data_IF_784483651061
#
_entry.id   IF_784483651061
#
_cell.length_a   1.000
_cell.length_b   1.000
_cell.length_c   1.000
_cell.angle_alpha   90.00
_cell.angle_beta   90.00
_cell.angle_gamma   90.00
#
_symmetry.space_group_name_H-M   'P 1'
#
loop_
_entity.id
_entity.type
_entity.pdbx_description
1 polymer ?
#
# COMPACT_ATOMS: atom_id res chain seq x y z
N UNK A 1 9.90 -14.83 -31.07
CA UNK A 1 10.40 -14.06 -29.96
C UNK A 1 11.10 -13.09 -29.80
N UNK A 2 11.41 -12.32 -30.95
CA UNK A 2 12.05 -11.31 -30.57
C UNK A 2 10.75 -10.17 -30.46
N UNK A 3 9.40 -10.15 -31.16
CA UNK A 3 8.66 -9.11 -30.85
C UNK A 3 7.89 -9.20 -29.66
N UNK A 4 7.54 -10.31 -29.11
CA UNK A 4 7.43 -10.45 -27.60
C UNK A 4 8.34 -10.21 -26.67
N UNK A 5 9.62 -10.22 -26.90
CA UNK A 5 10.66 -9.55 -25.98
C UNK A 5 10.43 -7.65 -25.96
N UNK A 6 10.44 -7.63 -27.09
CA UNK A 6 10.31 -6.24 -27.19
C UNK A 6 8.67 -5.40 -26.60
N UNK A 7 7.77 -6.55 -27.12
CA UNK A 7 6.43 -5.81 -25.85
C UNK A 7 6.73 -5.79 -24.62
N UNK A 8 7.24 -7.22 -24.00
CA UNK A 8 7.31 -7.25 -22.57
C UNK A 8 8.59 -6.06 -22.45
N UNK A 9 9.43 -5.64 -22.64
CA UNK A 9 10.45 -4.11 -22.57
C UNK A 9 9.56 -2.81 -22.41
N UNK A 10 8.67 -3.19 -23.38
CA UNK A 10 8.29 -1.82 -23.98
C UNK A 10 7.32 -1.66 -22.73
N UNK A 11 6.54 -2.92 -22.05
CA UNK A 11 5.49 -3.11 -21.10
C UNK A 11 5.83 -2.46 -19.95
N UNK A 12 7.32 -3.21 -19.63
CA UNK A 12 7.82 -2.87 -18.48
C UNK A 12 8.14 -1.54 -18.27
N UNK A 13 8.92 -1.06 -19.90
CA UNK A 13 9.21 0.78 -19.17
C UNK A 13 8.17 1.46 -18.87
N UNK A 14 7.20 1.42 -19.46
CA UNK A 14 5.95 2.06 -19.62
C UNK A 14 5.68 2.01 -18.10
N UNK A 15 5.30 0.58 -17.43
CA UNK A 15 5.01 0.38 -15.79
C UNK A 15 5.53 1.16 -14.80
N UNK A 16 6.95 1.19 -15.35
CA UNK A 16 7.92 1.61 -14.47
C UNK A 16 8.38 3.41 -14.35
N UNK A 17 8.56 4.13 -15.74
CA UNK A 17 8.07 5.26 -15.70
C UNK A 17 7.10 5.89 -15.24
N UNK A 18 5.48 4.99 -15.39
CA UNK A 18 4.01 5.79 -14.73
C UNK A 18 4.51 5.65 -13.37
N UNK A 19 5.08 4.57 -12.19
CA UNK A 19 5.33 4.63 -11.33
C UNK A 19 5.96 5.08 -10.12
N UNK A 20 7.48 5.07 -10.95
CA UNK A 20 8.16 5.89 -10.37
C UNK A 20 8.22 7.15 -9.84
N UNK A 21 7.66 8.53 -10.38
CA UNK A 21 6.91 9.53 -10.00
C UNK A 21 6.18 10.02 -8.73
N UNK A 22 5.31 8.82 -8.72
CA UNK A 22 4.25 8.43 -8.31
C UNK A 22 4.91 7.80 -6.67
N UNK A 23 5.96 6.81 -6.81
CA UNK A 23 6.13 6.34 -5.72
C UNK A 23 7.50 7.26 -4.88
N UNK A 24 8.44 7.87 -6.11
CA UNK A 24 9.21 9.46 -5.49
C UNK A 24 8.14 10.33 -4.70
N UNK A 25 6.92 10.33 -5.01
CA UNK A 25 6.08 11.70 -4.17
C UNK A 25 5.73 10.97 -3.09
N UNK A 26 5.63 9.89 -3.05
CA UNK A 26 5.19 8.67 -1.69
C UNK A 26 5.94 8.60 -0.72
N UNK A 27 7.19 8.57 -0.92
CA UNK A 27 8.31 8.54 -0.04
C UNK A 27 8.56 10.17 0.42
N UNK A 28 8.64 10.71 -0.66
CA UNK A 28 8.80 12.27 -0.09
C UNK A 28 7.44 12.65 0.83
N UNK A 29 6.45 12.43 0.92
CA UNK A 29 5.10 12.33 1.76
C UNK A 29 5.46 11.83 2.76
N UNK A 30 5.79 10.54 2.92
CA UNK A 30 6.32 9.81 4.07
C UNK A 30 7.55 10.78 4.77
N UNK A 31 8.56 10.71 4.05
CA UNK A 31 9.08 11.65 5.04
C UNK A 31 9.12 12.72 5.65
N UNK A 32 7.92 13.68 4.87
CA UNK A 32 7.67 14.76 5.16
C UNK A 32 6.56 14.76 6.40
N UNK A 33 5.73 13.78 6.38
CA UNK A 33 5.00 13.18 7.96
C UNK A 33 5.96 12.88 8.76
N UNK A 34 7.30 12.48 9.10
CA UNK A 34 8.37 12.18 10.07
C UNK A 34 8.64 13.72 10.45
N UNK A 35 8.42 14.51 9.76
CA UNK A 35 9.07 16.16 10.13
C UNK A 35 8.32 16.83 11.15
N UNK A 36 6.99 16.87 10.27
CA UNK A 36 5.83 17.67 10.60
C UNK A 36 4.83 17.27 11.55
N UNK A 37 4.79 15.66 11.92
CA UNK A 37 3.41 14.90 12.68
C UNK A 37 4.45 14.54 14.05
N UNK A 38 3.40 14.77 14.98
CA UNK A 38 4.00 14.69 16.07
C UNK A 38 3.39 13.21 16.36
N UNK A 39 4.34 12.24 16.53
CA UNK A 39 3.69 10.71 16.65
C UNK A 39 3.06 10.75 18.05
N UNK A 40 2.86 11.00 18.93
CA UNK A 40 2.12 11.39 20.24
C UNK A 40 0.50 12.23 20.22
N UNK A 41 0.70 13.48 19.36
CA UNK A 41 -0.16 13.82 19.01
C UNK A 41 -1.19 13.16 17.84
N UNK A 42 -0.73 13.09 16.87
CA UNK A 42 -1.13 12.08 16.16
C UNK A 42 -1.94 10.57 16.91
N UNK A 43 -1.67 9.86 17.52
CA UNK A 43 -2.01 8.89 17.92
C UNK A 43 -3.08 9.21 18.98
N UNK A 44 -3.07 10.16 19.76
CA UNK A 44 -4.28 10.71 20.68
C UNK A 44 -5.26 10.89 20.06
N UNK A 45 -4.78 11.93 18.80
CA UNK A 45 -6.49 11.87 17.72
C UNK A 45 -6.80 10.65 16.91
N UNK A 46 -6.32 9.41 17.11
CA UNK A 46 -6.96 8.48 16.31
C UNK A 46 -8.02 7.98 17.10
N UNK A 47 -9.45 7.28 16.02
CA UNK A 47 -10.29 6.70 17.18
C UNK A 47 -9.75 5.44 17.77
N UNK A 48 -10.14 5.37 18.65
CA UNK A 48 -9.80 3.62 19.35
C UNK A 48 -10.43 2.43 19.74
N UNK A 49 -11.61 3.01 18.81
CA UNK A 49 -12.80 1.89 18.02
C UNK A 49 -12.19 1.67 16.55
N UNK A 50 -11.88 0.45 16.62
CA UNK A 50 -11.43 -0.55 15.30
C UNK A 50 -11.91 0.23 13.95
N UNK A 51 -13.24 -0.48 14.15
CA UNK A 51 -14.09 0.01 12.42
C UNK A 51 -14.02 1.28 12.84
N UNK A 52 -14.24 2.26 13.92
CA UNK A 52 -13.88 3.89 13.14
C UNK A 52 -12.60 4.23 13.36
N UNK A 53 -11.76 3.35 13.08
CA UNK A 53 -9.89 3.95 13.23
C UNK A 53 -10.04 3.38 11.46
N UNK A 54 -10.45 2.28 11.13
CA UNK A 54 -10.28 1.80 9.46
C UNK A 54 -11.06 2.43 8.46
N UNK A 55 -12.27 3.24 9.33
CA UNK A 55 -12.95 4.04 8.36
C UNK A 55 -12.30 5.58 8.33
N UNK A 56 -11.38 5.61 9.37
CA UNK A 56 -10.75 6.82 9.49
C UNK A 56 -9.68 6.96 8.32
N UNK A 57 -9.22 5.66 8.38
CA UNK A 57 -7.82 5.19 7.85
C UNK A 57 -8.37 5.79 6.70
N UNK A 58 -9.99 4.84 5.95
CA UNK A 58 -10.32 5.06 4.20
C UNK A 58 -10.37 6.27 4.27
N UNK A 59 -10.79 7.03 4.90
CA UNK A 59 -11.07 8.41 4.65
C UNK A 59 -9.90 9.32 4.56
N UNK A 60 -8.93 9.56 5.35
CA UNK A 60 -7.72 10.12 5.13
C UNK A 60 -7.08 9.85 3.35
N UNK A 61 -7.41 8.42 3.07
CA UNK A 61 -6.52 8.38 1.49
C UNK A 61 -7.62 9.42 0.77
N UNK A 62 -8.87 9.73 0.47
CA UNK A 62 -9.26 10.87 -0.15
C UNK A 62 -8.36 12.00 -0.28
N UNK A 63 -7.90 12.42 1.05
CA UNK A 63 -6.75 13.68 1.18
C UNK A 63 -5.33 13.37 0.36
N UNK A 64 -5.15 12.33 -0.17
CA UNK A 64 -4.23 11.99 -0.31
C UNK A 64 -3.74 11.57 -1.99
N UNK A 65 -3.52 12.40 -2.90
CA UNK A 65 -3.47 12.19 -4.76
C UNK A 65 -2.37 11.28 -4.95
N UNK A 66 -2.30 9.84 -4.01
CA UNK A 66 -1.10 9.01 -4.26
C UNK A 66 -2.02 7.63 -4.93
N UNK A 67 -0.98 7.14 -5.74
CA UNK A 67 -1.69 5.93 -6.59
C UNK A 67 -0.92 4.63 -5.76
N UNK A 68 -1.30 3.40 -6.08
CA UNK A 68 -1.08 2.11 -5.60
C UNK A 68 0.40 2.32 -4.78
N UNK A 69 1.32 2.84 -5.64
CA UNK A 69 2.80 2.48 -5.29
C UNK A 69 3.26 3.66 -4.19
N UNK A 70 2.77 4.69 -4.52
CA UNK A 70 2.96 5.66 -3.63
C UNK A 70 2.42 6.13 -1.81
N UNK A 71 0.85 5.49 -1.83
CA UNK A 71 0.46 4.69 -0.73
C UNK A 71 1.05 3.94 0.45
N UNK A 72 2.44 2.88 -0.15
CA UNK A 72 2.52 2.10 0.73
C UNK A 72 3.85 2.13 1.66
N UNK A 73 5.08 3.29 1.43
CA UNK A 73 5.78 4.06 1.99
C UNK A 73 4.89 5.10 3.46
N UNK A 74 3.78 5.27 3.27
CA UNK A 74 3.24 6.02 3.66
C UNK A 74 2.36 5.57 4.72
N UNK A 75 2.00 4.27 4.55
CA UNK A 75 1.33 3.33 5.19
C UNK A 75 2.37 2.70 5.98
N UNK A 76 3.33 2.08 5.58
CA UNK A 76 4.51 1.79 6.21
C UNK A 76 5.28 2.53 7.62
N UNK A 77 4.66 4.02 7.50
CA UNK A 77 5.43 4.96 8.44
C UNK A 77 4.17 5.18 9.16
N UNK A 78 2.89 5.23 8.67
CA UNK A 78 1.55 4.92 9.88
C UNK A 78 2.19 4.30 11.08
N UNK A 79 2.07 2.59 10.35
CA UNK A 79 2.65 1.61 11.33
C UNK A 79 3.87 2.02 12.25
N UNK A 80 5.41 2.58 11.78
CA UNK A 80 5.84 2.56 12.14
C UNK A 80 6.27 3.67 13.35
N UNK A 81 5.00 4.85 13.08
CA UNK A 81 4.95 5.64 13.93
C UNK A 81 3.79 4.81 15.95
N UNK A 82 3.36 3.70 15.26
CA UNK A 82 2.50 3.43 16.31
C UNK A 82 1.04 3.42 15.66
N UNK A 83 0.89 4.04 13.95
CA UNK A 83 -0.74 3.90 14.22
C UNK A 83 -1.64 2.82 14.24
N UNK A 84 -2.79 2.23 14.69
CA UNK A 84 -3.99 1.17 14.49
C UNK A 84 -3.50 0.29 13.43
N UNK A 85 -3.33 -0.72 13.24
CA UNK A 85 -3.34 -1.32 12.03
C UNK A 85 -4.74 -1.04 11.33
N UNK A 86 -5.70 -1.28 11.73
CA UNK A 86 -6.85 -1.14 11.32
C UNK A 86 -7.06 0.56 10.11
N UNK A 87 -5.95 1.49 10.98
CA UNK A 87 -6.03 3.08 10.08
C UNK A 87 -5.28 2.94 8.97
N UNK A 88 -4.16 1.77 9.12
CA UNK A 88 -2.77 2.13 7.89
C UNK A 88 -3.21 1.12 7.03
N UNK A 89 -4.28 -0.16 6.82
CA UNK A 89 -5.01 -1.02 6.29
C UNK A 89 -5.82 -0.40 5.77
N UNK A 90 -6.55 0.73 6.25
CA UNK A 90 -8.00 1.14 5.44
C UNK A 90 -7.12 2.44 4.57
N UNK A 91 -6.24 3.30 4.72
CA UNK A 91 -5.65 3.69 4.18
C UNK A 91 -5.01 3.43 2.89
N UNK A 92 -4.39 2.38 3.13
CA UNK A 92 -3.47 1.45 1.96
C UNK A 92 -4.42 0.86 1.18
N UNK A 93 -5.50 0.38 1.46
CA UNK A 93 -6.46 -0.03 0.40
C UNK A 93 -7.57 0.66 -0.52
N UNK A 94 -8.07 2.13 0.24
CA UNK A 94 -8.88 3.16 0.08
C UNK A 94 -7.95 4.02 -0.85
N UNK A 95 -6.81 4.53 -0.37
CA UNK A 95 -6.07 5.63 -0.92
C UNK A 95 -5.74 5.51 -2.54
N UNK A 96 -5.89 4.74 -3.18
CA UNK A 96 -5.64 4.45 -4.65
C UNK A 96 -7.14 4.63 -5.02
N UNK A 97 -8.10 4.61 -4.75
CA UNK A 97 -9.36 4.00 -5.46
C UNK A 97 -10.44 5.38 -5.05
N UNK A 98 -10.52 5.97 -4.15
CA UNK A 98 -11.30 7.34 -3.51
C UNK A 98 -10.44 8.95 -3.61
N UNK A 99 -9.23 8.36 -4.13
CA UNK A 99 -8.65 9.81 -4.16
C UNK A 99 -9.03 10.88 -5.24
N UNK A 100 -9.30 12.02 -5.23
CA UNK A 100 -9.87 13.13 -5.96
C UNK A 100 -9.57 12.99 -7.60
N UNK A 101 -8.01 12.45 -8.08
CA UNK A 101 -7.92 12.55 -9.16
C UNK A 101 -8.55 11.37 -9.99
N UNK A 102 -8.69 10.00 -9.33
CA UNK A 102 -9.38 9.09 -9.79
C UNK A 102 -10.38 9.16 -9.71
N UNK A 103 -11.60 9.63 -8.74
CA UNK A 103 -12.50 10.02 -8.89
C UNK A 103 -13.13 10.74 -10.27
N UNK A 104 -12.36 11.78 -10.38
CA UNK A 104 -12.84 12.91 -11.85
C UNK A 104 -12.34 12.36 -12.92
N UNK A 105 -11.01 11.04 -13.27
CA UNK A 105 -10.72 10.46 -14.05
C UNK A 105 -12.06 9.35 -14.27
N UNK A 106 -12.64 8.57 -13.11
CA UNK A 106 -13.39 7.43 -13.40
C UNK A 106 -15.27 8.83 -14.20
N UNK A 107 -15.22 9.29 -13.44
CA UNK A 107 -16.51 10.73 -13.96
C UNK A 107 -16.10 10.84 -15.07
N UNK A 108 -14.72 10.73 -15.64
CA UNK A 108 -14.47 12.01 -17.29
C UNK A 108 -14.99 10.55 -18.22
N UNK A 109 -14.56 9.03 -17.64
CA UNK A 109 -15.01 8.32 -18.53
C UNK A 109 -16.28 7.49 -18.49
N UNK A 110 -16.67 7.75 -17.93
CA UNK A 110 -18.35 7.17 -17.05
C UNK A 110 -19.40 8.16 -17.34
N UNK A 111 -19.11 9.38 -18.02
CA UNK A 111 -20.05 10.39 -17.98
C UNK A 111 -21.81 10.27 -17.93
N UNK A 112 -21.95 8.88 -18.97
CA UNK A 112 -23.60 8.22 -19.04
C UNK A 112 -23.90 7.62 -18.23
N UNK A 113 -22.98 7.19 -17.23
CA UNK A 113 -23.30 6.28 -16.09
C UNK A 113 -23.05 6.58 -14.88
N UNK A 114 -23.23 7.79 -14.15
CA UNK A 114 -22.75 8.37 -12.78
C UNK A 114 -23.10 7.06 -11.81
N UNK A 115 -23.72 6.89 -11.75
CA UNK A 115 -23.59 5.30 -10.58
C UNK A 115 -22.48 4.92 -10.68
N UNK A 116 -21.53 4.34 -11.76
CA UNK A 116 -20.72 3.63 -11.57
C UNK A 116 -19.31 4.40 -10.69
N UNK A 117 -18.98 5.70 -11.19
CA UNK A 117 -18.12 6.41 -9.89
C UNK A 117 -18.94 6.56 -8.37
N UNK A 118 -19.49 6.45 -8.29
CA UNK A 118 -20.67 6.68 -7.00
C UNK A 118 -19.97 5.06 -6.09
N UNK A 119 -20.83 4.01 -7.07
CA UNK A 119 -20.51 2.47 -6.23
C UNK A 119 -19.31 2.34 -6.80
N UNK A 120 -18.31 3.18 -7.31
CA UNK A 120 -16.83 2.81 -6.89
C UNK A 120 -16.19 3.09 -5.43
N UNK A 121 -16.74 4.41 -5.36
CA UNK A 121 -15.95 5.31 -3.82
C UNK A 121 -16.39 4.37 -2.74
N UNK A 122 -18.11 4.36 -3.24
CA UNK A 122 -18.63 3.19 -1.42
C UNK A 122 -18.32 2.09 -1.31
N UNK A 123 -17.70 1.17 -2.84
CA UNK A 123 -17.53 -0.30 -2.19
C UNK A 123 -15.82 0.20 -2.09
N UNK A 124 -15.63 0.91 -2.41
CA UNK A 124 -13.82 0.94 -2.10
C UNK A 124 -13.45 1.25 -0.70
N UNK A 125 -14.52 2.15 -0.20
CA UNK A 125 -14.38 2.34 1.03
C UNK A 125 -15.31 1.41 2.01
N UNK A 126 -16.16 0.92 1.65
CA UNK A 126 -17.17 -0.14 2.27
C UNK A 126 -16.17 -1.35 2.28
N UNK A 127 -14.92 -2.02 1.25
CA UNK A 127 -14.28 -2.97 1.52
C UNK A 127 -12.95 -2.78 2.49
N UNK A 128 -12.31 -1.37 2.20
CA UNK A 128 -11.11 -1.56 2.87
C UNK A 128 -11.63 -1.24 4.14
N UNK A 129 -12.87 -0.85 4.85
CA UNK A 129 -13.33 -0.01 6.41
C UNK A 129 -13.23 -1.75 6.88
N UNK A 130 -14.11 -2.44 5.90
CA UNK A 130 -14.26 -4.15 6.27
C UNK A 130 -12.94 -4.73 6.24
N UNK A 131 -12.20 -4.47 5.69
CA UNK A 131 -10.53 -5.46 5.69
C UNK A 131 -9.83 -4.66 7.03
N UNK A 132 -9.94 -3.46 6.87
CA UNK A 132 -8.89 -2.79 8.18
C UNK A 132 -9.93 -3.22 9.65
N UNK A 133 -11.01 -3.71 9.93
CA UNK A 133 -11.65 -4.11 10.82
C UNK A 133 -11.93 -5.14 11.37
N UNK A 134 -11.57 -6.21 10.36
CA UNK A 134 -11.02 -7.90 10.15
C UNK A 134 -9.64 -7.90 10.77
N UNK A 135 -8.64 -7.13 10.11
CA UNK A 135 -7.72 -7.41 10.57
C UNK A 135 -7.26 -6.95 12.23
N UNK A 136 -7.97 -5.85 12.81
CA UNK A 136 -7.73 -5.64 13.80
C UNK A 136 -8.38 -6.72 14.81
N UNK A 137 -9.69 -7.32 14.49
CA UNK A 137 -9.56 -8.58 15.21
C UNK A 137 -9.19 -9.51 15.75
N UNK A 138 -7.51 -9.42 14.99
CA UNK A 138 -6.49 -10.16 15.66
C UNK A 138 -5.89 -9.18 16.46
N UNK A 139 -5.71 -9.96 17.64
CA UNK A 139 -4.68 -9.46 19.11
C UNK A 139 -3.21 -9.56 18.94
N UNK A 140 -2.94 -9.93 18.05
CA UNK A 140 -1.25 -9.97 17.67
C UNK A 140 -1.04 -9.70 16.05
N UNK A 141 -0.73 -8.64 15.69
CA UNK A 141 -0.73 -7.90 14.19
C UNK A 141 0.91 -8.84 14.04
N UNK A 142 1.81 -9.20 15.21
CA UNK A 142 3.47 -9.79 15.08
C UNK A 142 3.51 -10.51 14.01
N UNK A 143 2.57 -11.34 13.56
CA UNK A 143 2.92 -12.43 13.00
C UNK A 143 2.44 -12.39 11.40
N UNK A 144 1.75 -11.45 11.23
CA UNK A 144 1.24 -10.91 9.66
C UNK A 144 2.31 -9.90 9.46
N UNK A 145 3.24 -8.63 10.01
CA UNK A 145 3.90 -7.97 9.79
C UNK A 145 4.99 -8.35 9.33
N UNK A 146 6.48 -7.55 8.96
CA UNK A 146 7.68 -7.69 8.81
C UNK A 146 8.37 -7.31 10.17
N UNK A 147 9.25 -8.86 10.01
CA UNK A 147 10.24 -8.44 11.54
C UNK A 147 10.50 -6.90 11.92
N UNK A 148 11.15 -6.59 10.83
CA UNK A 148 11.54 -4.84 11.77
C UNK A 148 10.37 -4.04 12.03
N UNK A 149 9.18 -4.22 11.54
CA UNK A 149 8.02 -3.41 11.82
C UNK A 149 7.41 -3.79 13.26
N UNK A 150 7.17 -5.32 13.06
CA UNK A 150 7.09 -5.73 14.90
C UNK A 150 7.68 -6.16 15.39
N UNK A 151 9.17 -5.58 15.87
CA UNK A 151 10.01 -5.56 16.36
C UNK A 151 9.94 -3.91 16.98
N UNK A 152 9.56 -2.82 16.41
CA UNK A 152 9.49 -1.59 16.65
C UNK A 152 7.81 -1.27 17.42
N UNK A 153 7.27 -1.88 16.80
CA UNK A 153 5.65 -2.05 17.80
C UNK A 153 5.66 -2.21 19.07
N UNK A 154 6.68 -3.73 19.02
CA UNK A 154 6.90 -3.98 20.68
C UNK A 154 7.05 -3.12 21.77
N UNK A 155 8.93 -2.30 21.05
CA UNK A 155 9.64 -1.12 21.48
C UNK A 155 8.23 -0.40 21.89
N UNK A 156 7.60 0.02 21.13
CA UNK A 156 6.34 1.14 21.31
C UNK A 156 5.63 0.87 22.95
N UNK A 157 4.81 -0.41 22.32
CA UNK A 157 4.05 -0.92 23.61
C UNK A 157 5.05 -1.46 24.98
N UNK A 158 6.08 -1.17 24.43
CA UNK A 158 6.90 -1.67 26.07
C UNK A 158 7.49 -0.15 26.91
N UNK A 159 7.22 1.16 26.20
CA UNK A 159 7.99 2.01 26.94
C UNK A 159 7.68 2.32 27.91
N UNK A 160 7.99 2.36 29.40
CA UNK A 160 7.05 2.02 30.99
C UNK A 160 6.94 3.93 30.97
N UNK A 161 6.18 4.39 31.68
CA UNK A 161 5.76 5.49 32.08
C UNK A 161 7.50 5.65 33.32
N UNK A 162 7.76 6.75 33.35
CA UNK A 162 8.95 6.93 33.87
C UNK A 162 8.80 6.66 35.54
N UNK A 163 8.84 5.15 35.95
CA UNK A 163 9.27 5.01 37.29
C UNK A 163 10.78 4.90 37.49
N UNK A 164 10.86 5.89 38.85
CA UNK A 164 12.24 5.78 39.40
C UNK A 164 13.18 4.67 38.97
N UNK A 165 14.85 4.86 38.78
CA UNK A 165 15.90 3.99 38.50
C UNK A 165 15.72 3.08 39.75
N UNK A 166 15.73 1.47 39.54
CA UNK A 166 16.51 0.65 40.30
C UNK A 166 16.69 -0.05 39.19
N UNK A 167 18.55 -0.24 39.70
CA UNK A 167 19.65 -1.47 38.85
C UNK A 167 19.51 -2.76 37.66
N UNK A 168 20.23 -2.07 37.27
CA UNK A 168 20.51 -3.01 35.91
C UNK A 168 21.31 -4.58 36.59
N UNK A 169 20.77 -5.02 36.03
CA UNK A 169 21.51 -6.45 35.90
C UNK A 169 21.84 -6.96 34.54
N UNK A 170 22.60 -6.81 33.74
CA UNK A 170 23.71 -6.88 32.74
C UNK A 170 23.21 -8.33 32.20
N UNK A 171 22.15 -8.54 31.24
CA UNK A 171 22.20 -9.79 30.21
C UNK A 171 23.69 -9.57 29.55
N UNK A 172 24.53 -10.04 28.98
CA UNK A 172 25.49 -9.52 27.60
C UNK A 172 25.25 -9.57 26.72
N UNK A 173 24.98 -8.45 25.91
CA UNK A 173 24.66 -8.47 24.48
C UNK A 173 26.00 -9.14 23.93
N UNK A 174 24.99 -10.29 22.79
CA UNK A 174 25.63 -11.06 21.73
C UNK A 174 26.50 -10.09 20.98
N UNK A 175 27.69 -9.69 20.41
CA UNK A 175 28.32 -8.90 19.55
C UNK A 175 27.32 -8.67 18.32
N UNK A 176 27.02 -7.50 18.24
CA UNK A 176 26.26 -6.61 17.07
C UNK A 176 27.25 -6.94 15.83
N UNK A 177 28.22 -7.20 15.79
CA UNK A 177 28.87 -7.50 14.63
C UNK A 177 28.95 -8.79 13.99
N UNK A 178 28.15 -9.97 14.39
CA UNK A 178 27.79 -11.48 14.08
C UNK A 178 26.76 -11.22 13.28
N UNK A 179 25.71 -10.10 13.25
CA UNK A 179 24.62 -10.01 12.44
C UNK A 179 25.39 -9.77 11.26
N UNK A 180 24.78 -10.13 10.04
CA UNK A 180 24.97 -9.86 8.80
C UNK A 180 24.14 -8.07 7.78
N UNK A 181 24.81 -7.49 7.30
CA UNK A 181 24.11 -6.29 7.39
C UNK A 181 25.21 -4.90 6.95
N UNK A 182 25.27 -4.12 6.07
CA UNK A 182 25.76 -2.64 5.96
C UNK A 182 25.80 -2.16 7.28
N UNK A 183 27.59 -1.69 8.02
CA UNK A 183 26.94 -1.11 9.10
C UNK A 183 28.19 0.14 8.92
N UNK A 184 27.64 1.44 9.29
CA UNK A 184 28.55 2.77 9.66
C UNK A 184 28.93 2.98 11.28
N UNK A 185 30.47 3.26 11.38
CA UNK A 185 30.79 3.70 12.95
C UNK A 185 30.34 5.45 12.86
N UNK A 186 29.24 5.30 13.97
CA UNK A 186 28.92 6.62 14.56
C UNK A 186 29.65 7.44 15.24
N UNK A 187 29.48 8.71 16.02
CA UNK A 187 30.66 9.49 16.57
C UNK A 187 30.74 8.74 18.17
N UNK A 188 30.24 7.81 18.62
CA UNK A 188 30.88 7.17 19.60
C UNK A 188 31.46 5.60 19.50
N UNK A 189 31.78 5.50 18.07
CA UNK A 189 32.24 4.21 17.62
C UNK A 189 31.66 2.35 17.79
N UNK A 190 30.42 2.70 17.97
CA UNK A 190 29.31 2.10 17.51
C UNK A 190 28.73 1.59 16.64
N UNK A 191 28.94 0.32 16.15
CA UNK A 191 28.25 -0.04 14.97
C UNK A 191 26.68 0.26 14.88
N UNK A 192 26.18 1.23 14.00
CA UNK A 192 25.09 1.23 13.58
C UNK A 192 24.91 0.71 12.36
N UNK A 193 23.66 0.04 12.25
CA UNK A 193 23.45 -0.57 11.24
C UNK A 193 22.38 0.18 10.25
N UNK A 194 22.75 0.29 8.89
CA UNK A 194 22.24 0.94 7.76
C UNK A 194 20.74 0.60 7.47
N UNK A 195 20.12 0.03 7.62
CA UNK A 195 18.52 -0.04 7.33
C UNK A 195 17.44 0.92 7.43
N UNK A 196 16.91 1.00 6.09
CA UNK A 196 15.48 1.82 6.73
C UNK A 196 14.92 2.42 7.85
N UNK A 197 14.79 1.09 8.45
CA UNK A 197 14.14 0.80 9.41
C UNK A 197 14.83 1.46 10.85
N UNK A 198 16.51 1.08 11.07
CA UNK A 198 17.08 1.82 12.30
C UNK A 198 16.94 3.21 11.70
N UNK A 199 17.38 4.03 10.36
CA UNK A 199 17.53 5.28 10.31
C UNK A 199 16.06 5.96 10.56
N UNK A 200 15.02 5.44 10.47
CA UNK A 200 13.41 6.11 10.62
C UNK A 200 13.22 6.02 11.88
N UNK A 201 14.05 4.72 12.63
CA UNK A 201 14.41 4.90 14.48
C UNK A 201 14.75 6.46 14.64
N UNK A 202 16.35 6.49 14.44
CA UNK A 202 16.70 7.56 14.70
C UNK A 202 16.25 8.67 14.19
N UNK A 203 15.37 9.08 13.24
CA UNK A 203 15.07 10.48 12.93
C UNK A 203 13.65 10.36 14.27
N UNK A 204 12.38 9.40 14.85
CA UNK A 204 11.56 9.68 15.81
C UNK A 204 12.56 9.64 16.89
N UNK A 205 13.45 9.21 17.04
CA UNK A 205 14.52 9.51 18.62
C UNK A 205 14.48 10.85 18.70
N UNK A 206 15.11 11.71 17.38
CA UNK A 206 15.77 13.07 17.32
C UNK A 206 15.04 13.66 17.64
N UNK A 207 15.58 14.60 19.32
CA UNK A 207 14.49 15.77 19.86
C UNK A 207 14.30 17.02 19.37
N UNK A 208 13.43 17.81 19.20
CA UNK A 208 13.03 19.08 18.50
C UNK A 208 13.90 20.20 18.57
N UNK A 209 15.13 19.74 19.43
CA UNK A 209 16.32 20.59 19.17
C UNK A 209 17.26 20.84 17.93
N UNK A 210 17.52 19.55 17.08
CA UNK A 210 18.37 19.89 15.96
C UNK A 210 18.13 21.36 15.05
N UNK A 211 18.88 21.35 14.77
CA UNK A 211 18.71 22.80 13.60
C UNK A 211 18.64 22.31 12.11
N UNK A 212 17.41 22.54 11.36
CA UNK A 212 16.81 22.78 10.22
C UNK A 212 17.39 22.28 9.21
N UNK A 213 18.75 22.42 8.90
CA UNK A 213 19.63 21.80 8.33
C UNK A 213 19.82 20.33 8.79
N UNK A 214 20.02 19.66 9.85
CA UNK A 214 20.07 18.51 10.03
C UNK A 214 19.12 17.72 9.87
N UNK A 215 18.17 18.16 10.06
CA UNK A 215 16.68 17.13 10.05
C UNK A 215 16.30 17.29 8.44
N UNK A 216 16.66 18.03 7.75
CA UNK A 216 16.61 17.81 6.16
C UNK A 216 17.60 16.97 5.45
N UNK A 217 18.32 16.72 5.87
CA UNK A 217 20.08 15.97 5.56
C UNK A 217 19.51 14.44 5.71
N UNK A 218 18.48 14.38 7.19
CA UNK A 218 18.22 13.09 7.94
C UNK A 218 16.75 12.77 7.08
N UNK A 219 16.59 13.67 6.36
CA UNK A 219 14.81 13.23 5.34
C UNK A 219 15.50 12.89 4.25
N UNK A 220 16.26 13.66 3.52
CA UNK A 220 16.73 13.08 2.52
C UNK A 220 17.14 11.65 2.32
N UNK A 221 18.14 11.38 2.97
CA UNK A 221 19.43 9.71 3.62
C UNK A 221 17.92 9.24 3.62
N UNK A 222 17.34 8.92 4.00
CA UNK A 222 16.04 8.09 4.76
C UNK A 222 15.14 8.16 3.42
N UNK A 223 15.06 9.33 2.48
CA UNK A 223 14.06 9.22 0.98
C UNK A 223 14.82 8.45 0.11
N UNK A 224 16.21 8.69 -0.15
CA UNK A 224 16.87 7.41 -0.74
C UNK A 224 16.98 6.42 -0.46
N UNK A 225 17.02 6.02 0.39
CA UNK A 225 17.37 5.04 1.21
C UNK A 225 15.48 4.11 0.52
N UNK A 226 14.89 4.88 1.19
CA UNK A 226 13.19 4.05 1.20
C UNK A 226 12.96 3.82 -0.46
N UNK A 227 13.44 4.79 -1.09
CA UNK A 227 13.14 5.16 -2.78
C UNK A 227 14.23 3.72 -3.18
N UNK A 228 15.22 3.68 -3.01
CA UNK A 228 16.22 2.41 -3.25
C UNK A 228 15.76 1.24 -2.66
N UNK A 229 15.23 0.81 -1.67
CA UNK A 229 14.37 -0.43 -1.46
C UNK A 229 13.07 -0.79 -1.78
N UNK A 230 12.37 0.37 -2.18
CA UNK A 230 10.86 0.43 -2.88
C UNK A 230 11.17 0.37 -3.81
N UNK A 231 11.97 1.21 -4.51
CA UNK A 231 12.39 1.16 -5.95
C UNK A 231 12.41 -0.15 -7.03
N UNK A 232 13.64 -0.99 -5.65
CA UNK A 232 13.76 -2.43 -6.15
C UNK A 232 13.03 -3.18 -6.78
N UNK A 233 11.97 -3.33 -5.76
CA UNK A 233 11.26 -3.78 -5.51
C UNK A 233 10.16 -3.24 -6.25
N UNK A 234 9.79 -2.58 -7.03
CA UNK A 234 8.85 -1.90 -7.65
C UNK A 234 9.83 -2.55 -9.09
N UNK A 235 10.64 -2.05 -9.46
CA UNK A 235 11.07 -2.88 -10.97
C UNK A 235 11.27 -4.16 -11.11
N UNK A 236 11.53 -5.24 -9.77
CA UNK A 236 10.79 -6.46 -10.25
C UNK A 236 9.66 -6.83 -10.00
N UNK A 237 8.60 -6.26 -9.46
CA UNK A 237 7.18 -6.05 -10.11
C UNK A 237 6.94 -5.87 -11.21
N UNK A 238 6.99 -4.56 -11.73
CA UNK A 238 6.88 -4.36 -12.74
C UNK A 238 7.38 -5.26 -13.86
N UNK A 239 8.47 -6.05 -14.16
CA UNK A 239 9.38 -7.04 -14.75
C UNK A 239 8.62 -8.09 -14.53
N UNK A 240 8.23 -8.85 -13.30
CA UNK A 240 6.96 -9.54 -13.04
C UNK A 240 5.89 -9.69 -14.34
N UNK A 241 5.02 -8.93 -13.99
CA UNK A 241 3.93 -8.24 -14.40
C UNK A 241 3.93 -7.99 -16.07
N UNK A 242 4.64 -7.10 -16.25
CA UNK A 242 5.21 -7.20 -17.81
C UNK A 242 5.45 -8.22 -18.67
N UNK A 243 5.89 -9.66 -18.04
CA UNK A 243 6.30 -10.80 -18.42
C UNK A 243 4.58 -11.60 -18.88
N UNK A 244 4.02 -11.17 -17.46
CA UNK A 244 2.62 -12.41 -17.90
C UNK A 244 1.80 -11.48 -18.11
N UNK A 245 1.46 -10.51 -18.67
CA UNK A 245 1.12 -9.80 -19.57
C UNK A 245 1.17 -9.99 -21.03
N UNK A 246 2.30 -10.48 -21.34
CA UNK A 246 2.63 -10.62 -22.30
C UNK A 246 2.25 -12.43 -23.11
N UNK A 247 2.40 -12.73 -21.86
CA UNK A 247 2.21 -14.22 -21.96
C UNK A 247 0.73 -14.61 -22.13
N UNK A 248 -0.27 -13.69 -21.22
CA UNK A 248 -2.17 -14.09 -21.53
C UNK A 248 -2.62 -13.46 -22.65
N UNK A 249 -3.06 -14.44 -23.42
CA UNK A 249 -3.72 -13.47 -24.90
C UNK A 249 -4.78 -12.94 -24.24
N UNK A 250 -5.06 -12.05 -24.65
CA UNK A 250 -6.64 -11.06 -24.79
C UNK A 250 -7.68 -11.78 -24.96
N UNK A 251 -7.56 -12.57 -26.32
CA UNK A 251 -8.65 -13.51 -26.42
C UNK A 251 -9.35 -14.49 -25.66
N UNK A 252 -8.51 -15.33 -24.86
CA UNK A 252 -8.99 -15.47 -23.83
C UNK A 252 -9.46 -15.44 -22.70
N UNK A 253 -9.10 -13.96 -22.55
CA UNK A 253 -10.18 -13.25 -21.49
C UNK A 253 -11.18 -12.57 -21.90
N UNK A 254 -11.09 -12.39 -23.32
CA UNK A 254 -12.68 -11.81 -23.90
C UNK A 254 -13.36 -13.37 -23.82
N UNK A 255 -13.35 -14.94 -24.40
CA UNK A 255 -13.56 -15.68 -24.62
C UNK A 255 -14.58 -16.25 -23.08
N UNK A 256 -14.11 -15.92 -21.36
CA UNK A 256 -14.20 -16.40 -20.61
C UNK A 256 -15.46 -15.34 -20.02
N UNK A 257 -15.78 -14.33 -20.73
CA UNK A 257 -16.97 -12.86 -20.03
C UNK A 257 -18.27 -12.88 -20.39
N UNK A 258 -18.27 -14.49 -20.85
CA UNK A 258 -19.91 -14.26 -21.27
C UNK A 258 -21.05 -14.88 -20.30
N UNK A 259 -20.93 -15.06 -19.19
CA UNK A 259 -22.15 -14.92 -18.38
C UNK A 259 -21.89 -13.77 -16.95
N UNK A 260 -22.54 -13.63 -16.39
CA UNK A 260 -22.83 -12.48 -15.72
C UNK A 260 -21.62 -12.82 -14.41
N UNK A 261 -21.52 -14.29 -14.02
CA UNK A 261 -20.92 -14.52 -12.78
C UNK A 261 -19.37 -14.34 -13.51
N UNK A 262 -19.12 -15.16 -14.45
CA UNK A 262 -18.01 -15.29 -15.30
C UNK A 262 -16.99 -13.86 -15.83
N UNK A 263 -17.81 -13.14 -15.94
CA UNK A 263 -17.52 -11.93 -16.43
C UNK A 263 -16.91 -10.96 -15.47
N UNK A 264 -17.34 -11.10 -13.65
CA UNK A 264 -17.02 -10.43 -12.84
C UNK A 264 -15.43 -10.88 -12.90
N UNK A 265 -15.61 -11.82 -12.73
CA UNK A 265 -14.30 -13.13 -12.27
C UNK A 265 -13.37 -13.09 -13.43
N UNK A 266 -13.13 -12.79 -14.65
CA UNK A 266 -12.63 -12.39 -15.81
C UNK A 266 -12.18 -10.75 -15.50
N UNK A 267 -13.04 -9.89 -15.44
CA UNK A 267 -12.67 -8.91 -14.91
C UNK A 267 -11.71 -8.40 -13.98
N UNK A 268 -11.94 -9.06 -12.62
CA UNK A 268 -10.94 -8.78 -10.93
C UNK A 268 -9.81 -9.29 -11.87
N UNK A 269 -9.53 -10.78 -12.55
CA UNK A 269 -8.43 -11.25 -12.74
C UNK A 269 -7.31 -10.14 -13.83
N UNK A 270 -8.19 -10.08 -15.27
CA UNK A 270 -7.56 -8.83 -15.35
C UNK A 270 -6.87 -7.66 -14.68
N UNK A 271 -7.93 -7.25 -14.27
CA UNK A 271 -7.48 -6.17 -13.27
C UNK A 271 -6.19 -6.51 -12.47
N UNK A 272 -6.02 -7.49 -11.79
CA UNK A 272 -4.96 -7.80 -11.06
C UNK A 272 -3.70 -8.13 -11.97
N UNK A 273 -4.20 -8.69 -13.28
CA UNK A 273 -3.06 -8.87 -14.42
C UNK A 273 -2.14 -7.71 -14.96
N UNK A 274 -3.44 -6.82 -15.29
CA UNK A 274 -3.07 -5.67 -16.00
C UNK A 274 -1.69 -4.71 -15.26
N UNK A 275 -2.39 -4.39 -14.16
CA UNK A 275 -1.73 -4.32 -13.28
C UNK A 275 -1.71 -1.78 -13.76
N UNK A 276 -2.49 -1.60 -14.11
CA UNK A 276 -2.61 -0.26 -14.43
C UNK A 276 -2.88 0.43 -13.34
N UNK A 277 -2.46 1.53 -13.60
CA UNK A 277 -2.65 2.85 -12.22
C UNK A 277 -4.12 3.27 -12.24
N UNK A 278 -4.60 3.01 -11.13
CA UNK A 278 -5.96 3.69 -11.25
C UNK A 278 -6.46 5.18 -11.36
N UNK A 279 -5.62 5.81 -12.08
CA UNK A 279 -5.97 7.14 -12.88
C UNK A 279 -6.62 7.00 -14.25
N UNK A 280 -5.95 5.71 -15.25
CA UNK A 280 -5.62 5.50 -15.97
C UNK A 280 -6.93 4.19 -16.28
N UNK A 281 -7.35 3.34 -15.54
CA UNK A 281 -7.94 2.53 -15.22
C UNK A 281 -9.51 2.45 -15.52
N UNK A 282 -9.96 3.27 -15.59
CA UNK A 282 -11.03 4.12 -15.91
C UNK A 282 -11.46 3.83 -17.13
N UNK A 283 -10.73 4.28 -18.19
CA UNK A 283 -10.11 4.93 -19.58
C UNK A 283 -10.20 3.31 -20.18
N UNK A 284 -9.16 3.05 -19.63
CA UNK A 284 -9.37 1.14 -20.27
C UNK A 284 -10.07 0.26 -19.76
N UNK A 285 -11.20 0.08 -18.30
CA UNK A 285 -12.34 -0.38 -18.73
C UNK A 285 -13.34 0.06 -19.47
N UNK A 286 -13.48 1.72 -19.81
CA UNK A 286 -14.38 2.04 -20.68
C UNK A 286 -14.08 1.44 -22.00
N UNK A 287 -12.86 0.90 -22.73
CA UNK A 287 -12.71 0.27 -23.57
C UNK A 287 -13.88 -1.18 -24.12
N UNK A 288 -13.97 -1.46 -22.56
CA UNK A 288 -14.70 -2.63 -22.74
C UNK A 288 -16.43 -2.57 -22.22
N UNK A 289 -16.36 -1.70 -21.90
CA UNK A 289 -17.93 -1.16 -21.72
C UNK A 289 -19.17 -1.52 -22.73
N UNK A 290 -18.54 -2.17 -23.82
CA UNK A 290 -19.73 -2.61 -24.84
C UNK A 290 -19.84 -3.92 -24.93
N UNK A 291 -19.13 -4.91 -24.20
CA UNK A 291 -18.67 -6.25 -24.04
C UNK A 291 -18.80 -6.93 -22.53
N UNK A 292 -18.62 -5.93 -21.56
CA UNK A 292 -18.67 -6.24 -20.04
C UNK A 292 -19.89 -5.60 -19.49
N UNK A 293 -21.19 -6.44 -18.32
CA UNK A 293 -21.55 -5.82 -17.41
C UNK A 293 -21.39 -4.87 -16.48
N UNK A 294 -21.93 -3.57 -16.05
CA UNK A 294 -21.61 -2.41 -15.74
C UNK A 294 -20.91 -3.28 -14.54
N UNK A 295 -21.82 -3.84 -13.54
CA UNK A 295 -21.09 -4.63 -12.15
C UNK A 295 -19.84 -4.94 -12.66
N UNK A 296 -19.19 -6.13 -13.80
CA UNK A 296 -17.77 -6.55 -13.55
C UNK A 296 -17.00 -5.04 -14.17
N UNK A 297 -17.16 -4.07 -14.80
CA UNK A 297 -16.55 -3.29 -14.77
C UNK A 297 -16.62 -2.21 -13.93
N UNK A 298 -17.17 -2.26 -12.38
CA UNK A 298 -17.18 -2.10 -11.51
C UNK A 298 -15.86 -2.46 -10.52
N UNK A 299 -16.20 -4.20 -10.56
CA UNK A 299 -14.97 -4.94 -10.24
C UNK A 299 -13.65 -4.74 -10.64
N UNK A 300 -13.51 -4.42 -12.02
CA UNK A 300 -12.02 -4.21 -12.38
C UNK A 300 -11.77 -3.04 -11.38
N UNK A 301 -12.48 -1.86 -11.84
CA UNK A 301 -12.00 -0.65 -11.31
C UNK A 301 -12.15 -0.07 -9.48
N UNK A 302 -12.67 -1.34 -8.67
CA UNK A 302 -12.93 -1.00 -7.38
C UNK A 302 -11.47 -2.29 -6.49
N UNK A 303 -11.16 -3.48 -7.90
CA UNK A 303 -9.93 -4.39 -7.08
C UNK A 303 -8.74 -4.15 -7.34
N UNK A 304 -8.56 -3.69 -8.69
CA UNK A 304 -7.37 -3.28 -9.33
C UNK A 304 -6.50 -2.44 -8.81
N UNK A 305 -6.64 -1.18 -8.26
CA UNK A 305 -6.16 -0.42 -7.44
C UNK A 305 -5.40 -0.89 -6.02
N UNK A 306 -7.07 -2.21 -5.36
CA UNK A 306 -6.32 -1.91 -4.39
C UNK A 306 -5.66 -3.06 -4.36
N UNK A 307 -5.80 -3.96 -5.47
CA UNK A 307 -4.61 -5.14 -5.28
C UNK A 307 -4.31 -5.83 -7.40
N UNK A 308 -3.04 -5.26 -7.52
CA UNK A 308 -2.28 -5.49 -8.30
C UNK A 308 -0.93 -5.86 -8.17
N UNK A 309 -0.46 -6.96 -9.07
CA UNK A 309 0.50 -7.51 -9.19
C UNK A 309 2.06 -6.54 -8.70
N UNK A 310 2.11 -5.57 -9.12
CA UNK A 310 3.07 -4.24 -8.67
C UNK A 310 2.90 -4.35 -7.53
N UNK A 311 1.40 -3.86 -6.67
CA UNK A 311 1.28 -3.73 -5.14
C UNK A 311 1.42 -4.38 -4.61
N UNK A 312 1.10 -5.83 -4.77
CA UNK A 312 1.54 -7.40 -3.98
C UNK A 312 3.05 -7.31 -3.42
N UNK A 313 3.88 -6.87 -4.45
CA UNK A 313 5.43 -6.84 -4.51
C UNK A 313 5.36 -5.78 -3.62
N UNK A 314 5.24 -4.45 -3.05
CA UNK A 314 5.61 -3.38 -2.58
C UNK A 314 5.16 -3.77 -0.75
N UNK A 315 3.80 -4.24 -1.20
CA UNK A 315 3.44 -4.61 -0.01
C UNK A 315 3.97 -5.72 0.84
N UNK A 316 5.08 -6.44 -0.10
CA UNK A 316 5.70 -7.40 1.07
C UNK A 316 6.96 -6.52 1.58
N UNK A 317 6.91 -5.53 1.72
CA UNK A 317 7.58 -4.38 2.06
C UNK A 317 7.11 -4.24 3.96
N UNK A 318 6.00 -3.82 4.28
CA UNK A 318 5.15 -4.26 4.85
C UNK A 318 4.62 -5.09 6.24
N UNK A 319 4.07 -6.25 4.77
CA UNK A 319 3.55 -7.33 5.48
C UNK A 319 4.34 -8.98 5.00
N UNK A 320 3.91 -9.61 5.97
CA UNK A 320 4.20 -11.08 5.24
C UNK A 320 3.68 -12.12 4.29
N UNK A 321 3.68 -12.94 2.95
CA UNK A 321 3.33 -13.44 2.14
C UNK A 321 1.77 -13.68 2.83
N UNK A 322 1.92 -14.32 3.79
CA UNK A 322 0.39 -15.06 4.52
C UNK A 322 -0.77 -14.13 4.42
N UNK A 323 -0.06 -12.93 4.95
CA UNK A 323 -0.81 -11.95 5.47
C UNK A 323 -1.70 -11.18 4.22
N UNK A 324 -0.60 -11.30 3.09
CA UNK A 324 -0.81 -10.40 1.60
C UNK A 324 -2.10 -11.15 0.83
N UNK A 325 -1.57 -12.89 1.13
CA UNK A 325 -2.76 -13.91 0.68
C UNK A 325 -4.27 -13.79 0.90
N UNK A 326 -4.41 -13.51 2.87
CA UNK A 326 -5.32 -12.99 3.31
C UNK A 326 -6.32 -11.62 3.34
N UNK A 327 -5.48 -11.31 2.84
CA UNK A 327 -5.61 -9.19 2.46
C UNK A 327 -6.55 -9.37 0.97
N UNK A 328 -5.35 -9.97 -0.03
CA UNK A 328 -6.26 -10.41 -1.35
C UNK A 328 -7.33 -11.29 -1.41
N UNK A 329 -7.37 -12.85 -1.15
CA UNK A 329 -8.34 -13.09 -1.08
C UNK A 329 -9.89 -12.44 -0.42
N UNK A 330 -9.96 -11.75 0.68
CA UNK A 330 -11.09 -11.14 1.67
C UNK A 330 -11.49 -9.85 0.58
N UNK A 331 -10.53 -8.81 0.25
CA UNK A 331 -10.57 -7.99 -0.87
C UNK A 331 -11.33 -8.69 -1.99
N UNK A 332 -10.74 -9.49 -2.83
CA UNK A 332 -11.55 -10.49 -3.96
C UNK A 332 -13.06 -10.66 -3.76
N UNK A 333 -13.03 -11.41 -2.74
CA UNK A 333 -14.38 -12.26 -2.20
C UNK A 333 -15.26 -10.99 -2.20
N UNK A 334 -14.78 -10.22 -1.18
CA UNK A 334 -15.78 -8.90 -0.93
C UNK A 334 -16.20 -7.83 -2.45
N UNK A 335 -15.62 -7.56 -3.24
CA UNK A 335 -15.71 -7.12 -4.70
C UNK A 335 -16.49 -8.13 -4.81
N UNK A 336 -16.15 -9.13 -5.75
CA UNK A 336 -16.74 -10.09 -6.33
C UNK A 336 -18.33 -10.24 -5.32
N UNK A 337 -18.55 -10.22 -4.18
CA UNK A 337 -20.03 -10.38 -3.71
C UNK A 337 -20.50 -8.80 -3.95
N UNK A 338 -20.44 -7.83 -3.64
CA UNK A 338 -20.83 -6.47 -3.83
C UNK A 338 -21.05 -5.93 -5.47
N UNK A 339 -20.05 -6.33 -6.42
CA UNK A 339 -20.26 -5.97 -7.70
C UNK A 339 -21.21 -7.32 -8.56
N UNK A 340 -21.59 -8.71 -7.69
CA UNK A 340 -22.41 -9.58 -7.82
C UNK A 340 -23.79 -9.12 -7.45
N UNK A 341 -23.77 -8.38 -6.40
CA UNK A 341 -25.07 -7.74 -6.10
C UNK A 341 -25.55 -6.34 -6.64
N UNK A 342 -25.01 -5.96 -7.42
CA UNK A 342 -25.10 -4.56 -8.34
C UNK A 342 -25.51 -5.45 -9.61
N UNK A 343 -24.83 -6.06 -10.22
CA UNK A 343 -24.82 -6.74 -11.39
C UNK A 343 -26.47 -7.84 -11.45
N UNK A 344 -26.74 -7.86 -10.45
CA UNK A 344 -28.06 -8.88 -10.23
C UNK A 344 -29.35 -8.02 -9.87
N UNK A 345 -29.45 -7.24 -9.16
CA UNK A 345 -30.36 -6.38 -8.38
C UNK A 345 -30.90 -4.75 -8.93
N UNK A 346 -29.41 -3.62 -8.93
CA UNK A 346 -29.04 -2.42 -9.54
C UNK A 346 -29.17 -1.91 -11.18
N UNK A 347 -28.57 -3.20 -11.76
CA UNK A 347 -27.91 -3.12 -13.58
C UNK A 347 -28.72 -4.07 -14.26
#
# INVERSE_FOLDING_TARGET
MNQQLNTAFTLFLSLLVEAMPFLLVGVLFSGLLLLFVDERQMIARLPKNPLMGALFGSMIGFLFPVCECGNVPVARRLLMQGAPAPVAIGFLLAAPTINPIVIWATWTAFRDQPEIVVLRVVFSLAIATIIGWVFSAQADLRPILQPAIGTRLKLIATKPEPKQLSTFEQEAPTPQLLQSGTYWLGQKSQPIRMDATVLQATLAATPPSKPLSDRLRLLLDNTIQELRELGAVLVLGSAIAASIQVLVPREVILGLGSGPITSIGTMMLLAGLVSICSTVDAFFALSFASTFTSGSLLAFLVFGPMIDLKGVGLMLAIFKPRAIFYLFGLAAQLTFLFTLFVNLYVI
#
